data_IF_618884711516
#
_entry.id   IF_618884711516
#
_cell.length_a   1.000
_cell.length_b   1.000
_cell.length_c   1.000
_cell.angle_alpha   90.00
_cell.angle_beta   90.00
_cell.angle_gamma   90.00
#
_symmetry.space_group_name_H-M   'P 1'
#
loop_
_entity.id
_entity.type
_entity.pdbx_description
1 polymer ?
#
# COMPACT_ATOMS: atom_id res chain seq x y z
N UNK A 1 43.25 6.40 5.33
CA UNK A 1 44.53 6.16 4.27
C UNK A 1 45.13 5.35 5.16
N UNK A 2 45.89 4.31 3.96
CA UNK A 2 47.03 2.93 4.58
C UNK A 2 48.26 2.80 4.06
N UNK A 3 48.95 2.99 4.63
CA UNK A 3 50.36 1.85 4.21
C UNK A 3 50.85 0.87 3.87
N UNK A 4 51.46 0.47 2.39
CA UNK A 4 52.10 -0.58 2.30
C UNK A 4 52.92 -0.74 2.71
N UNK A 5 52.73 -2.83 3.63
CA UNK A 5 53.77 -3.54 3.37
C UNK A 5 54.20 -4.37 2.47
N UNK A 6 54.06 -4.32 1.71
CA UNK A 6 54.67 -5.32 0.43
C UNK A 6 56.16 -4.75 0.19
N UNK A 7 56.97 -5.60 0.21
CA UNK A 7 58.65 -5.63 0.37
C UNK A 7 59.08 -4.48 -1.05
N UNK A 8 57.87 -4.50 -2.41
CA UNK A 8 58.57 -3.51 -3.33
C UNK A 8 58.30 -2.31 -3.11
N UNK A 9 56.98 -2.04 -2.43
CA UNK A 9 56.48 -0.49 -1.95
C UNK A 9 56.44 -0.01 -0.44
N UNK A 10 57.76 -0.51 0.11
CA UNK A 10 57.67 -0.42 1.84
C UNK A 10 57.27 1.31 2.22
N UNK A 11 56.10 1.46 2.85
CA UNK A 11 55.85 2.54 3.86
C UNK A 11 55.17 3.60 2.91
N UNK A 12 54.76 3.45 1.88
CA UNK A 12 53.95 3.81 0.57
C UNK A 12 52.35 4.38 1.44
N UNK A 13 52.03 5.41 1.04
CA UNK A 13 50.68 5.43 1.63
C UNK A 13 49.85 5.74 0.63
N UNK A 14 48.85 5.00 0.10
CA UNK A 14 47.33 5.33 -0.67
C UNK A 14 46.04 5.15 -0.38
N UNK A 15 45.25 5.42 -0.74
CA UNK A 15 43.84 5.14 -0.23
C UNK A 15 43.64 4.49 -0.58
N UNK A 16 42.91 3.54 0.35
CA UNK A 16 41.97 2.26 0.68
C UNK A 16 40.66 2.47 1.01
N UNK A 17 39.74 1.64 -0.06
CA UNK A 17 38.68 1.58 0.15
C UNK A 17 38.06 1.02 1.75
N UNK A 18 37.18 2.14 2.28
CA UNK A 18 36.76 1.75 3.70
C UNK A 18 36.35 0.16 3.85
N UNK A 19 35.64 -0.36 2.89
CA UNK A 19 35.06 -2.06 2.93
C UNK A 19 36.09 -2.69 2.26
N UNK A 20 36.99 -2.41 2.06
CA UNK A 20 38.29 -3.13 2.06
C UNK A 20 38.14 -3.87 3.20
N UNK A 21 38.66 -5.72 3.03
CA UNK A 21 38.91 -6.71 3.52
C UNK A 21 40.19 -7.17 3.36
N UNK A 22 41.06 -7.80 3.93
CA UNK A 22 42.05 -9.02 3.77
C UNK A 22 41.75 -10.06 2.85
N UNK A 23 40.64 -10.76 3.41
CA UNK A 23 40.11 -11.58 2.02
C UNK A 23 39.62 -11.25 1.04
N UNK A 24 38.75 -9.85 0.87
CA UNK A 24 38.42 -9.52 -0.47
C UNK A 24 39.10 -8.05 -0.36
N UNK A 25 40.53 -8.62 -0.91
CA UNK A 25 41.57 -7.42 -1.88
C UNK A 25 41.12 -6.62 -3.22
N UNK A 26 39.99 -6.89 -3.42
CA UNK A 26 39.93 -6.57 -4.37
C UNK A 26 38.41 -5.39 -4.67
N UNK A 27 38.00 -4.70 -3.65
CA UNK A 27 37.19 -3.54 -4.11
C UNK A 27 37.69 -2.71 -4.86
N UNK A 28 37.69 -3.07 -6.27
CA UNK A 28 38.05 -1.89 -7.35
C UNK A 28 37.45 -0.85 -7.25
N UNK A 29 37.82 0.02 -7.17
CA UNK A 29 36.99 1.50 -7.32
C UNK A 29 36.22 1.26 -8.61
N UNK A 30 34.86 1.49 -8.69
CA UNK A 30 34.23 1.67 -10.10
C UNK A 30 34.34 3.28 -10.49
N UNK A 31 34.67 3.37 -11.07
CA UNK A 31 34.11 4.82 -11.53
C UNK A 31 32.69 4.52 -12.03
N UNK A 32 32.01 5.45 -11.73
CA UNK A 32 30.96 5.31 -12.40
C UNK A 32 30.72 6.62 -12.72
N UNK A 33 29.83 7.24 -13.68
CA UNK A 33 29.78 8.25 -14.95
C UNK A 33 28.87 9.09 -14.26
N UNK A 34 29.37 10.30 -14.42
CA UNK A 34 28.21 11.60 -12.89
C UNK A 34 26.67 11.90 -13.79
N UNK A 35 26.44 11.28 -14.93
CA UNK A 35 25.16 11.33 -15.44
C UNK A 35 24.58 9.93 -14.79
N UNK A 36 24.77 8.52 -14.55
CA UNK A 36 24.35 7.83 -13.91
C UNK A 36 24.47 8.01 -12.57
N UNK A 37 25.00 8.80 -11.52
CA UNK A 37 24.36 9.52 -10.58
C UNK A 37 23.33 10.27 -10.80
N UNK A 38 23.28 10.98 -11.02
CA UNK A 38 22.23 11.99 -11.40
C UNK A 38 21.00 11.42 -11.82
N UNK A 39 20.90 10.42 -12.89
CA UNK A 39 19.88 9.37 -13.00
C UNK A 39 19.30 8.89 -11.73
N UNK A 40 20.03 8.12 -11.01
CA UNK A 40 20.00 7.49 -9.56
C UNK A 40 18.90 8.48 -8.74
N UNK A 41 19.84 9.16 -8.69
CA UNK A 41 19.12 10.56 -7.55
C UNK A 41 17.91 10.91 -8.18
N UNK A 42 17.48 11.54 -9.08
CA UNK A 42 16.13 11.45 -9.76
C UNK A 42 15.24 10.36 -9.53
N UNK A 43 15.88 9.36 -9.95
CA UNK A 43 14.68 7.77 -9.56
C UNK A 43 14.58 7.73 -7.95
N UNK A 44 15.57 7.77 -7.28
CA UNK A 44 15.39 8.44 -5.70
C UNK A 44 13.78 8.49 -5.53
N UNK A 45 14.56 10.18 -6.07
CA UNK A 45 13.01 10.84 -5.70
C UNK A 45 11.51 10.24 -6.21
N UNK A 46 11.97 9.72 -7.77
CA UNK A 46 10.11 9.29 -7.63
C UNK A 46 10.27 8.08 -7.62
N UNK A 47 10.66 7.09 -6.64
CA UNK A 47 10.47 6.58 -6.06
C UNK A 47 9.45 7.00 -4.76
N UNK A 48 10.40 7.82 -4.16
CA UNK A 48 9.91 8.39 -2.77
C UNK A 48 8.63 9.02 -2.55
N UNK A 49 8.17 9.37 -3.66
CA UNK A 49 7.07 10.06 -4.44
C UNK A 49 6.09 9.14 -4.31
N UNK A 50 6.23 7.56 -5.10
CA UNK A 50 5.42 6.66 -5.67
C UNK A 50 5.09 6.20 -4.62
N UNK A 51 5.96 5.87 -3.07
CA UNK A 51 5.56 5.12 -1.77
C UNK A 51 4.87 6.35 -1.34
N UNK A 52 4.94 7.43 -1.36
CA UNK A 52 3.91 8.45 -0.57
C UNK A 52 1.94 8.06 -1.49
N UNK A 53 2.08 8.09 -2.54
CA UNK A 53 0.82 7.71 -3.59
C UNK A 53 0.54 6.87 -2.89
N UNK A 54 0.74 5.65 -3.33
CA UNK A 54 0.70 4.30 -2.60
C UNK A 54 0.28 4.43 -1.27
N UNK A 55 0.73 5.12 -0.36
CA UNK A 55 0.10 5.18 1.41
C UNK A 55 -1.27 6.07 0.97
N UNK A 56 -0.99 6.85 0.66
CA UNK A 56 -2.31 7.80 0.41
C UNK A 56 -3.75 6.91 -0.41
N UNK A 57 -3.20 6.24 -1.86
CA UNK A 57 -4.27 5.51 -2.01
C UNK A 57 -4.74 4.06 -0.73
N UNK A 58 -3.64 3.42 -0.35
CA UNK A 58 -4.46 2.33 0.31
C UNK A 58 -4.93 2.82 1.90
N UNK A 59 -5.24 4.07 2.02
CA UNK A 59 -5.77 5.32 3.16
C UNK A 59 -7.20 5.09 2.78
N UNK A 60 -7.58 5.58 1.14
CA UNK A 60 -8.78 5.30 0.59
C UNK A 60 -8.93 4.07 0.76
N UNK A 61 -8.27 3.26 0.42
CA UNK A 61 -8.94 2.04 0.19
C UNK A 61 -9.64 1.48 1.14
N UNK A 62 -8.97 1.30 2.71
CA UNK A 62 -9.62 1.32 3.67
C UNK A 62 -10.59 2.30 4.09
N UNK A 63 -10.71 3.31 3.51
CA UNK A 63 -12.09 3.93 3.82
C UNK A 63 -13.02 3.47 2.94
N UNK A 64 -13.23 3.08 2.10
CA UNK A 64 -14.11 2.59 0.81
C UNK A 64 -14.81 1.08 1.67
N UNK A 65 -13.77 0.76 1.67
CA UNK A 65 -13.92 -0.80 2.16
C UNK A 65 -15.01 -0.59 3.53
N UNK A 66 -14.65 0.45 4.58
CA UNK A 66 -15.75 0.40 5.46
C UNK A 66 -17.01 1.07 5.31
N UNK A 67 -16.80 1.79 4.21
CA UNK A 67 -18.37 2.13 3.75
C UNK A 67 -19.24 1.21 3.24
N UNK A 68 -18.39 0.55 2.29
CA UNK A 68 -19.12 -0.71 1.96
C UNK A 68 -19.95 -1.75 2.66
N UNK A 69 -18.87 -1.61 3.81
CA UNK A 69 -19.50 -2.85 5.19
C UNK A 69 -20.65 -2.21 5.41
N UNK A 70 -20.44 -0.41 6.09
CA UNK A 70 -21.16 -0.21 6.76
C UNK A 70 -22.73 -0.43 5.73
N UNK A 71 -22.52 0.40 4.57
CA UNK A 71 -24.13 0.37 3.85
C UNK A 71 -24.72 -1.41 3.16
N UNK A 72 -23.52 -2.35 3.38
CA UNK A 72 -24.03 -3.90 3.41
C UNK A 72 -25.52 -3.89 4.85
N UNK A 73 -24.39 -3.71 5.84
CA UNK A 73 -25.22 -3.90 7.11
C UNK A 73 -26.28 -3.00 6.94
N UNK A 74 -26.54 -1.61 7.06
CA UNK A 74 -27.81 -1.24 6.31
C UNK A 74 -28.89 -1.77 6.00
N UNK A 75 -28.20 -2.09 4.68
CA UNK A 75 -29.33 -3.12 3.88
C UNK A 75 -30.12 -4.35 4.06
N UNK A 76 -29.22 -5.13 4.47
CA UNK A 76 -29.41 -6.37 5.09
C UNK A 76 -30.74 -5.92 6.26
N UNK A 77 -30.88 -4.98 7.25
CA UNK A 77 -31.14 -4.36 8.18
C UNK A 77 -33.02 -3.64 7.82
N UNK A 78 -32.73 -3.13 6.57
CA UNK A 78 -34.20 -2.94 5.36
C UNK A 78 -35.06 -3.76 5.09
N UNK A 79 -33.97 -4.87 4.55
CA UNK A 79 -34.62 -6.28 3.65
C UNK A 79 -35.41 -6.89 5.26
N UNK A 80 -34.59 -6.88 6.53
CA UNK A 80 -35.48 -7.42 7.87
C UNK A 80 -36.76 -6.65 8.33
N UNK A 81 -36.79 -5.15 8.33
CA UNK A 81 -37.55 -4.30 7.85
C UNK A 81 -38.55 -4.81 6.92
N UNK A 82 -38.36 -5.00 5.90
CA UNK A 82 -39.76 -4.73 4.68
C UNK A 82 -40.16 -6.43 5.28
N UNK A 83 -39.33 -7.74 5.41
CA UNK A 83 -40.26 -8.85 5.02
C UNK A 83 -41.13 -8.72 6.69
N UNK A 84 -40.54 -8.46 8.05
CA UNK A 84 -41.72 -7.91 8.93
C UNK A 84 -42.71 -7.64 8.56
N UNK A 85 -42.72 -6.36 7.71
CA UNK A 85 -43.72 -5.62 7.67
C UNK A 85 -45.14 -6.12 6.91
N UNK A 86 -43.82 -6.74 5.74
CA UNK A 86 -45.43 -7.70 5.05
C UNK A 86 -46.20 -8.85 5.69
N UNK A 87 -45.05 -9.50 7.19
CA UNK A 87 -45.70 -10.76 7.61
C UNK A 87 -46.96 -9.84 7.97
N UNK A 88 -46.92 -8.75 9.04
CA UNK A 88 -47.72 -7.96 9.74
C UNK A 88 -48.58 -7.89 9.01
N UNK A 89 -48.67 -7.07 7.94
CA UNK A 89 -49.67 -6.79 6.81
C UNK A 89 -50.43 -8.30 6.01
N UNK A 90 -49.78 -9.09 6.02
CA UNK A 90 -50.40 -10.92 5.84
C UNK A 90 -51.08 -11.01 6.87
N UNK A 91 -50.93 -10.78 8.08
CA UNK A 91 -51.45 -11.55 9.38
C UNK A 91 -53.11 -10.72 9.46
N UNK A 92 -53.13 -9.95 8.94
CA UNK A 92 -54.28 -8.72 9.20
C UNK A 92 -55.66 -9.40 8.53
N UNK A 93 -56.80 -9.97 9.05
CA UNK A 93 -57.78 -10.51 8.58
C UNK A 93 -58.36 -9.06 7.96
N UNK A 94 -58.64 -7.79 8.63
CA UNK A 94 -59.37 -6.86 8.08
C UNK A 94 -59.38 -6.10 6.93
N UNK A 95 -57.92 -5.92 6.91
CA UNK A 95 -57.04 -5.42 5.58
C UNK A 95 -57.78 -6.18 4.21
N UNK A 96 -57.50 -7.13 4.17
CA UNK A 96 -57.61 -8.31 3.07
C UNK A 96 -58.89 -7.87 2.77
N UNK A 97 -59.96 -8.08 4.17
CA UNK A 97 -61.46 -7.93 3.57
C UNK A 97 -62.00 -6.59 2.96
N UNK A 98 -61.28 -5.39 3.87
CA UNK A 98 -61.47 -4.07 2.82
C UNK A 98 -61.04 -3.80 1.67
N UNK A 99 -60.13 -4.48 1.18
CA UNK A 99 -59.32 -4.69 -0.33
C UNK A 99 -60.27 -5.31 -1.07
N UNK A 100 -60.67 -6.54 -0.75
CA UNK A 100 -62.12 -7.28 -1.47
C UNK A 100 -62.85 -6.20 -1.64
N UNK A 101 -63.60 -5.55 -0.87
CA UNK A 101 -64.67 -4.86 -0.99
C UNK A 101 -64.58 -3.56 -1.50
N UNK A 102 -63.76 -3.00 -2.04
CA UNK A 102 -63.39 -1.73 -2.81
C UNK A 102 -62.96 -2.13 -4.30
N UNK A 103 -62.70 -3.51 -4.50
CA UNK A 103 -62.75 -3.92 -5.82
C UNK A 103 -63.55 -4.95 -6.57
N UNK A 104 -64.79 -4.83 -5.59
CA UNK A 104 -66.14 -5.94 -6.25
C UNK A 104 -67.04 -4.67 -6.91
#
# INVERSE_FOLDING_TARGET
MKTSGTAKNPGRLFHACPYGSELEKYHFFKWTDVSMVEEIEDMKKKIENLEVQRRSSEEVISCLAKEIETMKAESQGGEKEENEGKEIVGDMPFFKKLVCCFWA
#
